data_IF_149976974024
#
_entry.id   IF_149976974024
#
_cell.length_a   1.000
_cell.length_b   1.000
_cell.length_c   1.000
_cell.angle_alpha   90.00
_cell.angle_beta   90.00
_cell.angle_gamma   90.00
#
_symmetry.space_group_name_H-M   'P 1'
#
loop_
_entity.id
_entity.type
_entity.pdbx_description
1 polymer ?
#
# COMPACT_ATOMS: atom_id res chain seq x y z
N UNK A 1 8.44 13.82 14.82
CA UNK A 1 9.14 14.15 13.63
C UNK A 1 8.41 14.39 12.35
N UNK A 2 8.51 15.59 11.95
CA UNK A 2 7.89 16.23 10.73
C UNK A 2 7.99 15.22 9.48
N UNK A 3 6.65 15.33 8.37
CA UNK A 3 6.97 14.54 7.53
C UNK A 3 7.96 15.59 6.27
N UNK A 4 8.81 14.77 5.89
CA UNK A 4 9.98 15.55 4.94
C UNK A 4 9.43 15.21 3.59
N UNK A 5 9.36 15.91 2.63
CA UNK A 5 8.80 15.69 1.13
C UNK A 5 10.41 14.95 0.15
N UNK A 6 9.91 14.03 -0.50
CA UNK A 6 10.76 13.88 -1.12
C UNK A 6 12.14 14.31 -1.81
N UNK A 7 13.19 14.31 -2.10
CA UNK A 7 14.43 14.98 -2.57
C UNK A 7 13.91 15.37 -4.07
N UNK A 8 12.87 14.59 -4.87
CA UNK A 8 13.17 15.06 -6.10
C UNK A 8 11.52 14.61 -6.45
N UNK A 9 10.79 14.88 -7.54
CA UNK A 9 9.87 13.92 -8.17
C UNK A 9 9.60 12.40 -8.25
N UNK A 10 8.67 11.38 -7.89
CA UNK A 10 8.42 10.41 -8.55
C UNK A 10 8.61 10.36 -10.16
N UNK A 11 9.48 9.45 -10.47
CA UNK A 11 9.21 8.86 -11.77
C UNK A 11 7.87 9.12 -11.87
N UNK A 12 7.25 8.84 -13.14
CA UNK A 12 5.46 8.39 -13.46
C UNK A 12 5.38 8.43 -15.29
N UNK A 13 4.50 7.65 -15.43
CA UNK A 13 4.04 7.71 -16.96
C UNK A 13 3.75 8.49 -17.17
N UNK A 14 4.63 9.14 -18.33
CA UNK A 14 4.07 10.30 -19.03
C UNK A 14 3.01 10.42 -19.89
N UNK A 15 1.29 10.57 -19.43
CA UNK A 15 0.35 10.46 -20.29
C UNK A 15 -0.43 11.17 -19.53
N UNK A 16 -1.90 11.58 -20.24
CA UNK A 16 -2.61 12.51 -19.95
C UNK A 16 -3.59 11.99 -18.38
N UNK A 17 -3.75 10.74 -18.25
CA UNK A 17 -4.17 10.19 -17.62
C UNK A 17 -3.22 10.27 -16.37
N UNK A 18 -1.84 9.80 -16.15
CA UNK A 18 -0.69 9.97 -14.78
C UNK A 18 -0.71 11.39 -14.86
N UNK A 19 -1.07 12.77 -15.78
CA UNK A 19 -0.85 14.16 -15.37
C UNK A 19 -2.54 14.50 -14.27
N UNK A 20 -3.53 14.24 -14.77
CA UNK A 20 -4.34 14.04 -13.84
C UNK A 20 -4.65 13.34 -12.59
N UNK A 21 -4.06 12.34 -12.46
CA UNK A 21 -4.01 11.28 -10.80
C UNK A 21 -3.00 12.06 -10.15
N UNK A 22 -1.81 12.89 -10.56
CA UNK A 22 -0.44 13.06 -9.88
C UNK A 22 -0.62 14.92 -9.84
N UNK A 23 -0.61 15.51 -10.93
CA UNK A 23 -0.39 17.18 -11.31
C UNK A 23 -1.16 17.98 -11.29
N UNK A 24 -2.71 17.47 -11.60
CA UNK A 24 -3.83 18.74 -11.20
C UNK A 24 -3.98 19.03 -9.77
N UNK A 25 -4.53 20.81 -9.79
CA UNK A 25 -4.60 21.14 -8.02
C UNK A 25 -5.59 20.42 -7.36
N UNK A 26 -6.59 19.69 -7.85
CA UNK A 26 -7.55 18.92 -7.11
C UNK A 26 -6.35 17.30 -6.63
N UNK A 27 -5.61 16.90 -7.04
CA UNK A 27 -4.93 15.43 -7.20
C UNK A 27 -4.17 15.73 -5.20
N UNK A 28 -3.95 17.00 -4.87
CA UNK A 28 -3.67 16.88 -3.76
C UNK A 28 -4.21 17.63 -2.48
N UNK A 29 -4.47 17.79 -1.52
CA UNK A 29 -5.39 18.27 -0.41
C UNK A 29 -4.37 20.42 -0.40
N UNK A 30 -4.17 20.64 -1.68
CA UNK A 30 -3.44 21.97 -1.23
C UNK A 30 -4.36 23.01 -0.94
N UNK A 31 -4.09 23.86 0.36
CA UNK A 31 -5.07 25.17 0.86
C UNK A 31 -5.66 24.41 1.86
N UNK A 32 -5.45 23.07 2.21
CA UNK A 32 -6.19 22.84 3.55
C UNK A 32 -5.71 22.32 4.42
N UNK A 33 -6.11 22.96 6.35
CA UNK A 33 -5.09 23.23 6.86
C UNK A 33 -4.48 21.13 7.14
N UNK A 34 -3.86 21.03 7.90
CA UNK A 34 -3.25 19.95 8.22
C UNK A 34 -4.83 19.35 9.26
N UNK A 35 -5.16 19.46 10.16
CA UNK A 35 -5.92 19.98 10.93
C UNK A 35 -7.37 19.61 10.44
N UNK A 36 -7.69 20.00 9.44
CA UNK A 36 -8.64 19.66 8.60
C UNK A 36 -8.51 18.61 7.57
N UNK A 37 -7.31 18.53 7.21
CA UNK A 37 -6.77 17.36 6.01
C UNK A 37 -7.23 15.65 7.31
N UNK A 38 -6.31 15.92 8.33
CA UNK A 38 -6.25 15.41 9.49
C UNK A 38 -7.48 14.41 9.69
N UNK A 39 -8.55 15.46 9.83
CA UNK A 39 -9.85 14.85 10.59
C UNK A 39 -11.37 14.49 9.80
N UNK A 40 -10.64 14.80 8.09
CA UNK A 40 -11.36 14.54 6.90
C UNK A 40 -11.53 12.62 6.88
N UNK A 41 -12.28 12.70 6.31
CA UNK A 41 -12.00 10.99 5.99
C UNK A 41 -11.89 10.83 4.27
N UNK A 42 -10.87 10.73 4.29
CA UNK A 42 -9.99 10.27 2.37
C UNK A 42 -9.39 8.62 2.57
N UNK A 43 -10.39 7.46 2.92
CA UNK A 43 -9.67 6.03 2.66
C UNK A 43 -8.28 6.46 1.64
N UNK A 44 -8.20 6.65 1.03
CA UNK A 44 -7.19 6.62 -0.34
C UNK A 44 -5.99 7.23 0.24
N UNK A 45 -5.58 8.41 0.82
CA UNK A 45 -4.67 9.06 1.03
C UNK A 45 -4.23 9.45 2.67
N UNK A 46 -5.13 9.64 3.08
CA UNK A 46 -4.86 10.06 5.15
C UNK A 46 -5.51 8.93 5.98
N UNK A 47 -4.78 8.27 5.58
CA UNK A 47 -4.41 7.13 6.96
C UNK A 47 -3.27 7.68 8.27
N UNK A 48 -3.88 7.40 9.25
CA UNK A 48 -2.71 7.70 9.88
C UNK A 48 -2.97 6.51 11.16
N UNK A 49 -1.46 5.64 11.23
CA UNK A 49 -1.32 4.70 11.52
C UNK A 49 0.53 4.26 12.28
N UNK A 50 0.23 3.81 13.05
CA UNK A 50 1.50 3.03 13.30
C UNK A 50 1.88 1.64 12.84
N UNK A 51 2.97 1.41 12.02
CA UNK A 51 3.35 0.24 11.32
C UNK A 51 2.82 -0.85 12.04
N UNK A 52 2.80 -1.10 13.47
CA UNK A 52 2.11 -2.43 14.44
C UNK A 52 0.36 -2.09 13.88
N UNK A 53 0.07 -0.97 13.81
CA UNK A 53 -1.38 -1.12 14.07
C UNK A 53 -1.95 -1.28 12.44
N UNK A 54 -1.36 -0.69 11.54
CA UNK A 54 -1.27 -1.24 9.92
C UNK A 54 -1.33 -2.36 9.76
N UNK A 55 0.03 -3.21 10.17
CA UNK A 55 0.00 -5.05 9.82
C UNK A 55 -1.22 -5.60 11.19
N UNK A 56 -1.45 -5.40 11.77
CA UNK A 56 -2.67 -5.57 12.77
C UNK A 56 -3.89 -5.46 12.19
N UNK A 57 -4.32 -4.36 11.39
CA UNK A 57 -5.57 -4.51 10.79
C UNK A 57 -6.02 -5.60 9.36
N UNK A 58 -4.54 -5.20 8.63
CA UNK A 58 -4.12 -6.21 7.77
C UNK A 58 -4.72 -7.78 7.72
N UNK A 59 -3.67 -7.93 9.21
CA UNK A 59 -3.48 -9.40 9.71
C UNK A 59 -4.80 -10.33 9.04
N UNK A 60 -6.20 -9.88 9.26
CA UNK A 60 -6.81 -11.03 8.96
C UNK A 60 -6.52 -11.67 7.37
N UNK A 61 -6.31 -10.94 6.48
CA UNK A 61 -6.17 -11.36 4.93
C UNK A 61 -5.02 -11.72 4.64
N UNK A 62 -3.99 -12.13 5.66
CA UNK A 62 -2.82 -12.91 5.61
C UNK A 62 -3.08 -14.35 6.56
N UNK A 63 -3.43 -14.22 7.63
CA UNK A 63 -4.34 -15.17 8.70
C UNK A 63 -5.68 -16.06 8.68
N UNK A 64 -5.84 -16.32 7.76
CA UNK A 64 -6.80 -16.99 7.32
C UNK A 64 -8.45 -16.57 7.46
N UNK A 65 -8.52 -15.42 7.76
CA UNK A 65 -9.57 -14.46 8.44
C UNK A 65 -9.82 -14.22 9.43
N UNK A 66 -8.51 -14.16 10.41
CA UNK A 66 -8.28 -14.43 11.66
C UNK A 66 -7.59 -13.07 12.19
N UNK A 67 -8.21 -12.25 13.15
CA UNK A 67 -6.88 -11.36 13.47
C UNK A 67 -6.35 -11.73 14.60
N UNK A 68 -5.03 -11.10 15.21
CA UNK A 68 -4.22 -11.54 16.12
C UNK A 68 -4.71 -12.25 17.69
N UNK A 69 -5.98 -11.68 18.01
CA UNK A 69 -6.39 -12.84 19.33
C UNK A 69 -7.02 -14.06 18.38
N UNK A 70 -7.12 -14.59 17.53
CA UNK A 70 -7.66 -15.61 17.20
C UNK A 70 -9.11 -15.34 16.91
N UNK A 71 -9.80 -14.14 16.91
CA UNK A 71 -11.20 -13.96 16.53
C UNK A 71 -11.19 -14.18 14.98
N UNK A 72 -12.48 -14.54 14.37
CA UNK A 72 -12.83 -13.98 13.00
C UNK A 72 -13.24 -12.86 13.04
N UNK A 73 -12.33 -12.29 11.73
CA UNK A 73 -12.52 -10.73 11.28
C UNK A 73 -13.25 -10.63 9.86
N UNK A 74 -12.71 -11.66 9.11
CA UNK A 74 -13.00 -11.93 7.64
C UNK A 74 -13.26 -13.03 7.56
N UNK A 75 -14.76 -13.86 6.72
CA UNK A 75 -15.02 -14.71 6.62
C UNK A 75 -14.55 -15.72 5.73
N UNK A 76 -14.59 -16.95 5.14
CA UNK A 76 -13.74 -17.04 4.17
C UNK A 76 -14.18 -17.04 2.57
N UNK A 77 -15.39 -16.65 2.19
CA UNK A 77 -16.04 -16.33 1.34
C UNK A 77 -15.43 -14.90 0.90
N UNK A 78 -15.48 -13.92 2.20
CA UNK A 78 -15.16 -12.39 1.91
C UNK A 78 -13.67 -12.08 1.60
N UNK A 79 -12.93 -13.44 2.20
CA UNK A 79 -11.29 -13.57 2.28
C UNK A 79 -11.09 -14.08 1.07
N UNK A 80 -11.39 -14.63 0.20
CA UNK A 80 -11.15 -15.39 -0.90
C UNK A 80 -11.41 -14.32 -2.03
N UNK A 81 -12.45 -13.70 -1.74
CA UNK A 81 -12.87 -12.53 -2.83
C UNK A 81 -11.87 -11.38 -2.74
N UNK A 82 -11.53 -10.86 -1.45
CA UNK A 82 -10.49 -9.96 -1.59
C UNK A 82 -9.42 -10.31 -2.12
N UNK A 83 -8.66 -11.42 -2.40
CA UNK A 83 -7.46 -12.33 -2.17
C UNK A 83 -7.55 -12.13 -4.00
N UNK A 84 -8.92 -12.55 -4.22
CA UNK A 84 -8.50 -12.72 -5.85
C UNK A 84 -8.39 -11.58 -6.99
N UNK A 85 -7.84 -12.18 -8.05
CA UNK A 85 -7.37 -11.37 -9.14
C UNK A 85 -8.77 -10.54 -9.63
N UNK A 86 -8.56 -9.13 -10.05
CA UNK A 86 -9.51 -8.74 -10.64
C UNK A 86 -8.57 -8.36 -12.28
N UNK A 87 -8.15 -7.56 -12.24
CA UNK A 87 -7.42 -7.32 -13.83
C UNK A 87 -5.54 -7.37 -13.25
N UNK A 88 -5.21 -7.79 -14.77
CA UNK A 88 -3.91 -7.68 -14.55
C UNK A 88 -3.21 -7.00 -16.41
N UNK A 89 -2.15 -6.30 -16.16
CA UNK A 89 -1.51 -5.78 -17.01
C UNK A 89 -0.87 -4.26 -17.11
N UNK A 90 -0.46 -3.32 -17.96
CA UNK A 90 0.27 -2.38 -17.52
C UNK A 90 -0.72 -1.60 -17.07
N UNK A 91 -0.70 -0.74 -16.08
CA UNK A 91 -1.41 0.32 -15.52
C UNK A 91 -1.11 1.52 -16.48
N UNK A 92 -2.12 2.21 -16.32
CA UNK A 92 -2.20 3.28 -16.92
C UNK A 92 -1.96 5.00 -16.63
N UNK A 93 -1.70 5.08 -15.27
CA UNK A 93 -1.34 6.02 -14.01
C UNK A 93 -0.01 5.34 -13.28
N UNK A 94 0.02 4.35 -13.11
CA UNK A 94 1.52 3.73 -12.59
C UNK A 94 2.81 3.14 -13.30
N UNK A 95 3.43 3.12 -13.53
CA UNK A 95 5.18 2.95 -14.43
C UNK A 95 5.25 1.35 -14.26
N UNK A 96 4.08 0.74 -13.97
CA UNK A 96 4.49 -0.81 -13.69
C UNK A 96 3.26 -1.50 -14.27
N UNK A 97 3.13 -3.14 -14.64
CA UNK A 97 2.75 -4.32 -14.84
C UNK A 97 2.41 -4.88 -13.77
N UNK A 98 0.93 -4.31 -13.31
CA UNK A 98 -0.34 -4.53 -11.65
C UNK A 98 -0.72 -6.08 -12.07
N UNK A 99 -0.75 -6.71 -11.10
CA UNK A 99 -2.38 -7.67 -11.09
C UNK A 99 -2.87 -6.70 -9.30
N UNK A 100 -4.17 -6.43 -9.94
CA UNK A 100 -5.03 -5.74 -9.10
C UNK A 100 -5.91 -6.71 -8.47
N UNK A 101 -6.08 -7.23 -6.67
CA UNK A 101 -7.30 -7.84 -6.36
C UNK A 101 -8.33 -6.37 -5.95
N UNK A 102 -9.17 -6.79 -4.68
CA UNK A 102 -10.22 -6.11 -4.37
C UNK A 102 -9.14 -5.21 -3.29
N UNK A 103 -8.55 -4.09 -3.77
CA UNK A 103 -7.90 -3.17 -3.30
C UNK A 103 -6.41 -3.19 -2.95
N UNK A 104 -6.13 -4.37 -3.34
CA UNK A 104 -4.83 -4.93 -3.18
C UNK A 104 -3.89 -5.29 -4.68
N UNK A 105 -2.38 -4.96 -4.66
CA UNK A 105 -1.57 -5.30 -5.54
C UNK A 105 -0.78 -6.69 -5.30
N UNK A 106 -1.20 -7.56 -6.37
CA UNK A 106 -0.73 -8.48 -6.10
C UNK A 106 1.09 -9.02 -6.18
N UNK A 107 1.71 -9.60 -5.33
CA UNK A 107 3.50 -9.12 -5.45
C UNK A 107 3.92 -10.07 -6.60
N UNK A 108 3.81 -9.21 -8.13
CA UNK A 108 4.02 -9.50 -9.09
C UNK A 108 5.98 -8.78 -9.78
N UNK A 109 5.91 -8.14 -8.67
CA UNK A 109 7.36 -7.07 -9.19
C UNK A 109 8.10 -6.68 -7.91
N UNK A 110 7.81 -7.86 -6.97
CA UNK A 110 8.27 -8.47 -5.61
C UNK A 110 8.58 -7.13 -4.73
N UNK A 111 7.40 -6.48 -4.38
CA UNK A 111 7.62 -4.97 -4.09
C UNK A 111 7.63 -5.48 -2.63
N UNK A 112 6.62 -6.52 -2.37
CA UNK A 112 6.48 -6.84 -0.77
C UNK A 112 7.13 -7.77 -0.49
N UNK A 113 8.52 -8.09 -0.91
CA UNK A 113 9.03 -9.10 -0.35
C UNK A 113 9.61 -10.13 -1.16
N UNK A 114 10.25 -11.48 -1.07
CA UNK A 114 10.71 -12.44 -1.98
C UNK A 114 9.25 -13.34 -2.66
N UNK A 115 8.00 -13.12 -1.52
CA UNK A 115 6.93 -14.44 -2.13
C UNK A 115 6.12 -13.64 -2.99
N UNK A 116 5.44 -15.06 -4.08
CA UNK A 116 4.85 -14.38 -5.30
C UNK A 116 3.16 -14.44 -4.48
N UNK A 117 2.92 -15.49 -3.15
CA UNK A 117 1.45 -15.18 -2.74
C UNK A 117 1.21 -14.03 -1.77
N UNK A 118 2.30 -12.99 -2.04
CA UNK A 118 1.89 -12.03 -0.89
C UNK A 118 1.39 -10.78 -1.38
N UNK A 119 0.54 -10.08 -0.55
CA UNK A 119 -0.40 -9.01 -1.47
C UNK A 119 -0.09 -7.75 -0.77
N UNK A 120 -0.59 -6.34 -0.91
CA UNK A 120 -0.20 -5.23 -0.33
C UNK A 120 -0.33 -3.92 -1.09
N UNK A 121 -0.33 -2.62 -0.21
CA UNK A 121 -0.21 -1.64 -0.74
C UNK A 121 0.70 -0.83 -0.27
N UNK A 122 1.04 0.01 -1.59
CA UNK A 122 2.10 0.99 -1.61
C UNK A 122 1.81 2.24 -1.34
N UNK A 123 2.11 3.47 -0.08
CA UNK A 123 2.01 5.12 -0.02
C UNK A 123 2.63 5.62 -0.36
N UNK A 124 2.43 6.74 -0.85
CA UNK A 124 3.77 7.47 -1.82
C UNK A 124 4.32 7.92 -0.51
N UNK A 125 5.96 8.07 -0.98
CA UNK A 125 6.33 8.61 -0.44
C UNK A 125 7.86 7.05 0.55
N UNK A 126 6.94 5.76 -0.12
CA UNK A 126 7.65 4.71 0.23
C UNK A 126 7.01 3.78 1.57
N UNK A 127 5.75 4.55 2.20
CA UNK A 127 5.05 3.58 3.13
C UNK A 127 4.34 2.38 2.22
N UNK A 128 5.00 1.29 2.96
CA UNK A 128 3.90 -0.15 2.76
C UNK A 128 3.62 -1.06 3.52
N UNK A 129 2.16 -1.70 3.13
CA UNK A 129 1.88 -2.98 3.78
C UNK A 129 1.66 -3.54 3.25
N UNK A 130 2.27 -5.17 3.76
CA UNK A 130 1.80 -6.58 2.83
C UNK A 130 1.50 -7.64 4.02
N UNK A 131 0.68 -8.29 3.41
CA UNK A 131 0.17 -9.53 3.52
C UNK A 131 0.61 -11.05 3.00
N UNK A 132 0.91 -12.15 3.81
CA UNK A 132 1.64 -13.74 2.81
C UNK A 132 0.53 -14.48 3.41
N UNK A 133 -0.22 -14.60 2.69
CA UNK A 133 -1.43 -15.93 3.11
C UNK A 133 -0.74 -17.20 3.19
N UNK A 134 0.37 -17.46 2.84
CA UNK A 134 0.99 -18.65 2.64
C UNK A 134 1.94 -18.94 3.69
N UNK A 135 2.37 -17.90 4.43
CA UNK A 135 2.86 -17.86 6.13
C UNK A 135 2.28 -17.17 6.88
N UNK A 136 1.08 -17.06 6.81
CA UNK A 136 0.24 -16.21 8.16
C UNK A 136 0.93 -15.24 8.42
N UNK A 137 1.36 -14.24 7.89
CA UNK A 137 2.10 -13.11 8.07
C UNK A 137 1.26 -11.79 7.68
N UNK A 138 1.94 -10.51 8.38
CA UNK A 138 1.36 -9.10 7.69
C UNK A 138 2.57 -8.30 8.03
N UNK A 139 3.30 -7.49 7.51
CA UNK A 139 3.80 -6.50 7.99
C UNK A 139 3.56 -5.28 7.46
N UNK A 140 3.79 -3.82 7.99
CA UNK A 140 3.73 -2.80 7.44
C UNK A 140 5.02 -2.33 7.43
N UNK A 141 5.58 -1.14 6.64
CA UNK A 141 7.01 0.10 7.07
C UNK A 141 6.26 1.47 6.82
N UNK A 142 6.03 2.11 7.98
CA UNK A 142 5.53 3.49 8.03
C UNK A 142 6.77 4.20 8.37
N UNK A 143 6.98 5.53 7.92
CA UNK A 143 8.27 6.52 8.45
C UNK A 143 7.52 7.99 7.54
N UNK A 144 8.21 8.91 8.04
CA UNK A 144 8.06 10.11 8.02
C UNK A 144 9.15 10.57 6.92
N UNK A 145 10.30 10.47 6.19
CA UNK A 145 11.10 10.59 5.59
C UNK A 145 10.79 9.71 4.39
N UNK A 146 10.39 10.71 3.39
CA UNK A 146 10.02 10.14 2.00
C UNK A 146 10.90 10.08 0.74
N UNK A 147 10.84 8.59 0.13
CA UNK A 147 11.36 8.90 -1.14
C UNK A 147 10.51 8.80 -2.33
N UNK A 148 11.24 9.15 -3.13
CA UNK A 148 10.71 9.58 -4.60
C UNK A 148 10.33 8.07 -5.37
N UNK A 149 10.22 7.12 -4.48
CA UNK A 149 9.43 5.71 -4.81
C UNK A 149 7.94 5.76 -4.94
N UNK A 150 7.27 5.26 -6.01
CA UNK A 150 5.83 5.15 -6.25
C UNK A 150 5.10 4.08 -5.63
N UNK A 151 6.27 3.18 -5.86
CA UNK A 151 5.65 1.82 -4.90
C UNK A 151 7.59 1.07 -4.74
N UNK A 152 7.63 -0.21 -4.02
CA UNK A 152 8.83 -0.94 -4.20
C UNK A 152 9.78 0.39 -3.05
N UNK A 153 9.52 0.97 -2.00
CA UNK A 153 10.58 1.68 -1.47
C UNK A 153 11.89 0.83 -0.73
N UNK A 154 13.25 0.95 -1.55
CA UNK A 154 13.66 -0.12 -1.14
C UNK A 154 14.07 -0.44 0.49
N UNK A 155 13.95 0.58 1.53
CA UNK A 155 13.60 0.03 2.66
C UNK A 155 12.72 -0.74 3.13
N UNK A 156 11.38 -0.35 2.29
CA UNK A 156 10.39 -1.35 2.62
C UNK A 156 10.62 -2.59 2.46
N UNK A 157 11.08 -2.90 1.15
CA UNK A 157 11.52 -4.12 0.16
C UNK A 157 12.52 -5.00 0.74
N UNK A 158 13.78 -4.43 1.48
CA UNK A 158 14.49 -4.87 2.11
C UNK A 158 13.85 -5.36 3.61
N UNK A 159 13.27 -4.87 4.47
CA UNK A 159 12.11 -5.10 5.40
C UNK A 159 11.88 -6.17 5.44
N UNK A 160 10.87 -6.42 4.43
CA UNK A 160 10.13 -7.45 4.08
C UNK A 160 10.49 -8.25 3.42
N UNK A 161 11.83 -8.64 2.52
CA UNK A 161 12.62 -9.70 2.48
C UNK A 161 13.47 -10.33 3.54
N UNK A 162 13.65 -9.56 4.86
CA UNK A 162 14.37 -9.94 5.87
C UNK A 162 13.27 -10.83 6.99
N UNK A 163 11.97 -10.76 6.13
CA UNK A 163 10.56 -11.57 7.12
C UNK A 163 11.15 -13.10 6.55
N UNK A 164 11.84 -13.42 5.90
CA UNK A 164 11.60 -14.87 5.15
C UNK A 164 13.08 -15.28 5.37
#
# INVERSE_FOLDING_TARGET
SAMTKPPRAPDHRKSLLSEIAFLKPWSAAAGVSREAWMAAEIPASNIHATARGLAEIVHPLGNGGRDASGGIAINDVALREALRPRIEGDDLVLPFHLRWTAGLMANTNGFFGPSLSAFGSAGFGGSAVMVDPARRMSAAYVMNKMSPALAGDPRAVRLFTSLY
#
